data_IF_530052881337
#
_entry.id   IF_530052881337
#
_cell.length_a   1.000
_cell.length_b   1.000
_cell.length_c   1.000
_cell.angle_alpha   90.00
_cell.angle_beta   90.00
_cell.angle_gamma   90.00
#
_symmetry.space_group_name_H-M   'P 1'
#
loop_
_entity.id
_entity.type
_entity.pdbx_description
1 polymer ?
#
# COMPACT_ATOMS: atom_id res chain seq x y z
N UNK A 1 -10.36 7.93 2.80
CA UNK A 1 -9.34 8.58 1.98
C UNK A 1 -9.26 8.74 0.66
N UNK A 2 -9.13 6.63 0.44
CA UNK A 2 -9.39 6.57 -1.19
C UNK A 2 -10.73 7.02 -1.76
N UNK A 3 -11.73 6.46 -1.02
CA UNK A 3 -13.58 6.82 -1.71
C UNK A 3 -13.46 8.15 -2.19
N UNK A 4 -13.23 9.75 -0.81
CA UNK A 4 -12.61 11.02 -1.28
C UNK A 4 -12.34 11.39 -2.15
N UNK A 5 -10.29 10.73 -2.32
CA UNK A 5 -9.77 11.12 -3.82
C UNK A 5 -10.10 10.42 -4.75
N UNK A 6 -10.55 9.23 -5.16
CA UNK A 6 -10.92 8.45 -6.15
C UNK A 6 -12.62 8.70 -6.43
N UNK A 7 -13.51 9.63 -5.42
CA UNK A 7 -14.41 10.80 -5.82
C UNK A 7 -13.86 11.89 -6.54
N UNK A 8 -13.33 12.42 -6.00
CA UNK A 8 -12.80 13.19 -7.23
C UNK A 8 -12.30 13.53 -8.22
N UNK A 9 -11.49 12.71 -8.56
CA UNK A 9 -10.80 12.08 -9.61
C UNK A 9 -11.97 11.28 -10.69
N UNK A 10 -13.24 10.47 -9.97
CA UNK A 10 -14.32 10.10 -10.89
C UNK A 10 -14.86 11.57 -11.40
N UNK A 11 -15.23 12.76 -10.92
CA UNK A 11 -15.94 13.79 -11.25
C UNK A 11 -15.56 14.45 -12.26
N UNK A 12 -13.87 13.96 -11.83
CA UNK A 12 -13.19 15.37 -13.02
C UNK A 12 -13.25 14.57 -14.42
N UNK A 13 -13.31 13.12 -14.23
CA UNK A 13 -13.47 12.19 -15.78
C UNK A 13 -14.88 12.39 -16.10
N UNK A 14 -15.86 12.61 -15.27
CA UNK A 14 -17.23 12.84 -15.73
C UNK A 14 -17.72 13.89 -16.24
N UNK A 15 -16.44 15.00 -16.37
CA UNK A 15 -16.23 16.15 -16.86
C UNK A 15 -15.23 16.40 -18.10
N UNK A 16 -15.14 15.28 -18.48
CA UNK A 16 -14.24 15.02 -19.55
C UNK A 16 -12.67 14.95 -19.48
N UNK A 17 -12.19 14.71 -18.44
CA UNK A 17 -10.95 15.01 -18.41
C UNK A 17 -10.39 13.73 -18.80
N UNK A 18 -9.09 13.41 -19.52
CA UNK A 18 -8.47 11.71 -19.93
C UNK A 18 -8.11 11.50 -18.56
N UNK A 19 -8.53 10.02 -18.43
CA UNK A 19 -9.09 8.92 -17.33
C UNK A 19 -7.54 8.38 -16.71
N UNK A 20 -6.35 9.10 -17.04
CA UNK A 20 -5.08 8.94 -16.45
C UNK A 20 -4.90 10.26 -16.13
N UNK A 21 -5.19 11.36 -16.36
CA UNK A 21 -5.20 12.65 -15.19
C UNK A 21 -6.09 12.44 -14.48
N UNK A 22 -7.43 12.05 -14.68
CA UNK A 22 -8.37 12.43 -13.35
C UNK A 22 -7.60 10.85 -12.33
N UNK A 23 -7.30 9.95 -12.46
CA UNK A 23 -6.38 9.16 -11.49
C UNK A 23 -5.14 9.45 -11.26
N UNK A 24 -4.33 9.72 -11.77
CA UNK A 24 -2.58 11.30 -11.07
C UNK A 24 -3.75 12.18 -10.11
N UNK A 25 -4.31 12.97 -10.22
CA UNK A 25 -5.30 13.76 -9.44
C UNK A 25 -5.69 13.48 -8.37
N UNK A 26 -6.25 12.00 -8.55
CA UNK A 26 -6.72 11.35 -7.08
C UNK A 26 -5.65 10.68 -6.15
N UNK A 27 -4.95 10.01 -7.22
CA UNK A 27 -3.89 9.46 -6.34
C UNK A 27 -2.78 10.70 -5.63
N UNK A 28 -2.65 11.48 -6.14
CA UNK A 28 -1.79 13.12 -5.90
C UNK A 28 -2.70 13.81 -4.26
N UNK A 29 -3.71 13.84 -4.38
CA UNK A 29 -4.27 14.06 -3.41
C UNK A 29 -4.70 13.48 -2.58
N UNK A 30 -5.10 11.81 -2.90
CA UNK A 30 -5.25 10.53 -1.73
C UNK A 30 -3.77 10.76 -1.04
N UNK A 31 -2.44 10.92 -1.37
CA UNK A 31 -1.14 11.28 -0.64
C UNK A 31 -0.88 12.12 -0.08
N UNK A 32 -1.78 13.37 -0.56
CA UNK A 32 -1.48 14.88 0.50
C UNK A 32 -2.52 14.11 1.48
N UNK A 33 -3.17 13.50 1.39
CA UNK A 33 -4.46 13.40 3.11
C UNK A 33 -4.00 12.44 3.80
N UNK A 34 -2.92 11.62 3.00
CA UNK A 34 -2.39 10.10 4.03
C UNK A 34 -1.32 10.82 4.83
N UNK A 35 -0.43 12.31 4.23
CA UNK A 35 0.73 13.04 4.70
C UNK A 35 1.41 11.69 4.18
N UNK A 36 1.39 11.26 3.32
CA UNK A 36 2.60 10.28 2.04
C UNK A 36 3.10 9.04 3.11
N UNK A 37 2.62 8.78 4.20
CA UNK A 37 3.22 7.81 5.22
C UNK A 37 3.69 6.82 4.15
N UNK A 38 3.03 6.10 3.35
CA UNK A 38 2.94 5.15 3.22
C UNK A 38 4.06 4.73 1.52
N UNK A 39 4.35 6.14 1.29
CA UNK A 39 4.86 6.47 -0.01
C UNK A 39 6.16 6.75 0.55
N UNK A 40 6.43 7.07 2.02
CA UNK A 40 7.83 7.53 2.77
C UNK A 40 8.26 5.93 3.18
N UNK A 41 7.38 5.48 3.70
CA UNK A 41 7.93 3.67 4.38
C UNK A 41 8.26 3.05 3.13
N UNK A 42 7.56 2.95 1.43
CA UNK A 42 8.29 2.65 0.42
C UNK A 42 9.96 2.72 0.02
N UNK A 43 9.88 4.40 0.31
CA UNK A 43 11.36 5.14 -0.08
C UNK A 43 11.99 4.67 1.09
N UNK A 44 11.99 4.75 2.32
CA UNK A 44 12.53 4.45 3.01
C UNK A 44 12.69 2.66 3.30
N UNK A 45 12.28 2.11 2.91
CA UNK A 45 12.35 0.74 2.95
C UNK A 45 13.33 0.34 1.89
N UNK A 46 13.30 0.93 0.76
CA UNK A 46 14.23 0.60 -0.10
C UNK A 46 15.60 1.14 -0.18
N UNK A 47 15.94 2.65 0.29
CA UNK A 47 17.30 2.99 0.79
C UNK A 47 17.63 1.98 1.58
N UNK A 48 16.84 1.79 2.84
CA UNK A 48 17.74 0.85 3.54
C UNK A 48 17.99 -0.54 3.13
N UNK A 49 17.18 -1.35 2.76
CA UNK A 49 17.23 -2.28 1.93
C UNK A 49 18.26 -2.13 1.24
N UNK A 50 18.45 -1.79 0.10
CA UNK A 50 18.98 -1.24 -0.98
C UNK A 50 20.88 -0.99 -0.65
N UNK A 51 21.32 0.14 0.39
CA UNK A 51 21.93 -0.03 0.79
C UNK A 51 22.89 -1.10 1.54
N UNK A 52 21.96 -2.16 2.05
CA UNK A 52 22.48 -3.31 3.14
C UNK A 52 23.48 -2.61 4.18
N UNK A 53 24.16 -4.15 4.82
CA UNK A 53 24.33 -3.49 5.76
C UNK A 53 24.19 -4.76 7.17
N UNK A 54 24.79 -4.24 8.51
CA UNK A 54 24.04 -4.50 9.52
C UNK A 54 22.48 -3.47 9.96
N UNK A 55 21.90 -3.86 10.76
CA UNK A 55 20.02 -3.65 11.05
C UNK A 55 20.89 -2.48 11.91
N UNK A 56 21.76 -2.25 12.37
CA UNK A 56 21.34 -0.75 12.82
C UNK A 56 21.86 1.10 11.77
N UNK A 57 22.77 0.09 11.01
CA UNK A 57 23.20 0.99 9.43
C UNK A 57 21.87 0.78 8.94
N UNK A 58 20.86 0.07 8.66
CA UNK A 58 19.84 -0.17 8.02
C UNK A 58 18.82 0.95 8.61
N UNK A 59 18.65 0.38 9.76
CA UNK A 59 17.88 1.70 11.03
C UNK A 59 18.44 3.25 10.85
N UNK A 60 19.38 3.30 10.43
CA UNK A 60 20.18 4.91 10.59
C UNK A 60 19.40 5.45 8.87
N UNK A 61 19.55 4.15 7.88
CA UNK A 61 18.96 4.99 6.68
C UNK A 61 18.18 5.47 6.69
N UNK A 62 17.08 4.66 7.45
CA UNK A 62 16.04 4.37 7.33
C UNK A 62 15.08 5.55 8.00
N UNK A 63 15.80 6.17 8.96
CA UNK A 63 15.05 7.17 9.53
C UNK A 63 16.15 8.60 9.36
N UNK A 64 16.64 8.28 8.10
CA UNK A 64 17.30 9.55 7.27
C UNK A 64 16.51 10.28 6.84
N UNK A 65 16.12 11.42 7.52
CA UNK A 65 15.24 12.49 6.29
C UNK A 65 15.68 12.68 4.69
N UNK A 66 16.68 12.15 4.33
CA UNK A 66 17.35 12.52 3.33
C UNK A 66 17.24 11.15 2.31
N UNK A 67 16.35 11.27 1.20
CA UNK A 67 16.39 10.18 0.14
C UNK A 67 17.10 10.02 -0.69
N UNK A 68 17.84 8.54 -0.83
CA UNK A 68 18.64 8.11 -1.41
C UNK A 68 18.17 7.43 -2.97
N UNK A 69 19.39 7.04 -3.50
CA UNK A 69 18.80 6.49 -5.09
C UNK A 69 17.75 5.69 -5.33
N UNK A 70 18.06 4.62 -4.16
CA UNK A 70 17.34 3.46 -4.36
C UNK A 70 15.72 3.95 -4.16
N UNK A 71 15.41 4.73 -3.19
CA UNK A 71 13.89 5.57 -2.08
C UNK A 71 13.52 6.08 -3.48
N UNK A 72 13.96 7.05 -4.40
CA UNK A 72 13.66 7.80 -5.32
C UNK A 72 13.02 6.98 -6.50
N UNK A 73 13.89 6.25 -6.71
CA UNK A 73 13.54 5.41 -7.63
C UNK A 73 12.26 4.33 -7.64
N UNK A 74 12.29 3.47 -6.39
CA UNK A 74 11.48 2.62 -6.01
C UNK A 74 10.05 3.60 -5.96
N UNK A 75 10.05 4.57 -5.40
CA UNK A 75 9.38 5.57 -5.27
C UNK A 75 8.25 5.96 -6.44
N UNK A 76 9.13 6.53 -7.42
CA UNK A 76 9.10 7.03 -8.67
C UNK A 76 8.18 6.22 -9.85
N UNK A 77 8.98 5.02 -9.89
CA UNK A 77 8.35 3.86 -10.33
C UNK A 77 7.15 2.97 -9.57
N UNK A 78 6.74 3.01 -8.75
CA UNK A 78 5.77 2.36 -8.11
C UNK A 78 4.40 3.81 -8.19
N UNK A 79 4.60 4.83 -8.11
CA UNK A 79 3.86 5.55 -8.46
C UNK A 79 3.04 5.81 -9.70
N UNK A 80 4.11 5.66 -10.91
CA UNK A 80 3.95 5.63 -12.32
C UNK A 80 2.51 4.11 -12.35
N UNK A 81 3.43 3.22 -11.58
CA UNK A 81 2.65 1.87 -11.80
C UNK A 81 1.11 1.92 -11.42
N UNK A 82 0.98 2.56 -10.60
CA UNK A 82 -0.03 2.81 -9.38
C UNK A 82 -1.06 3.60 -10.64
N UNK A 83 -0.64 4.92 -11.03
CA UNK A 83 -1.56 5.44 -11.82
C UNK A 83 -1.98 4.53 -13.05
N UNK A 84 -0.83 3.98 -13.68
CA UNK A 84 -0.91 2.94 -14.63
C UNK A 84 -1.86 1.91 -14.49
N UNK A 85 -1.96 1.40 -13.20
CA UNK A 85 -3.14 0.46 -12.98
C UNK A 85 -4.20 0.58 -12.44
N UNK A 86 -4.65 1.43 -11.78
CA UNK A 86 -5.65 2.70 -11.51
C UNK A 86 -6.67 3.16 -12.61
N UNK A 87 -5.70 3.71 -13.68
CA UNK A 87 -6.21 4.16 -15.02
C UNK A 87 -6.80 3.17 -15.61
N UNK A 88 -5.99 1.99 -16.36
CA UNK A 88 -6.50 0.77 -16.86
C UNK A 88 -7.23 -0.45 -16.41
N UNK A 89 -7.46 -0.13 -14.74
CA UNK A 89 -8.80 -0.64 -14.03
C UNK A 89 -10.57 0.55 -14.61
N UNK A 90 -10.16 1.36 -14.83
CA UNK A 90 -11.26 2.70 -14.66
C UNK A 90 -11.50 2.19 -16.21
N UNK A 91 -11.07 2.05 -16.94
CA UNK A 91 -11.06 1.38 -18.68
C UNK A 91 -11.62 0.17 -18.58
N UNK A 92 -11.40 -0.69 -17.50
CA UNK A 92 -12.44 -1.98 -17.79
C UNK A 92 -13.90 -1.63 -17.24
N UNK A 93 -14.15 -0.40 -16.82
CA UNK A 93 -15.59 0.37 -16.27
C UNK A 93 -15.78 0.57 -14.70
N UNK A 94 -15.01 0.06 -14.55
CA UNK A 94 -15.17 0.00 -12.59
C UNK A 94 -14.85 1.68 -12.51
N UNK A 95 -15.58 1.95 -11.50
CA UNK A 95 -15.79 3.57 -10.67
C UNK A 95 -14.11 3.59 -9.73
N UNK A 96 -13.23 4.81 -9.94
CA UNK A 96 -12.28 5.22 -9.52
C UNK A 96 -12.70 4.90 -8.02
N UNK A 97 -13.27 6.07 -7.11
CA UNK A 97 -13.54 5.58 -5.80
C UNK A 97 -13.56 4.24 -5.43
N UNK A 98 -14.09 2.96 -6.31
CA UNK A 98 -14.05 1.82 -5.66
C UNK A 98 -12.65 1.09 -5.68
N UNK A 99 -11.95 1.52 -6.70
CA UNK A 99 -10.64 1.34 -6.92
C UNK A 99 -9.51 1.39 -5.62
N UNK A 100 -9.84 2.94 -5.44
CA UNK A 100 -9.03 3.37 -4.72
C UNK A 100 -9.44 3.18 -2.98
N UNK A 101 -10.71 2.77 -3.07
CA UNK A 101 -11.10 2.72 -1.23
C UNK A 101 -10.82 1.17 -1.71
N UNK A 102 -10.84 0.55 -2.28
CA UNK A 102 -10.72 -1.20 -2.03
C UNK A 102 -8.89 -1.22 -2.23
N UNK A 103 -8.16 -1.11 -2.81
CA UNK A 103 -7.26 -0.99 -2.63
C UNK A 103 -6.88 -0.44 -1.29
N UNK A 104 -6.77 0.65 -0.60
CA UNK A 104 -6.43 1.04 0.23
C UNK A 104 -6.90 0.17 1.65
N UNK A 105 -8.39 -0.01 1.81
CA UNK A 105 -8.73 -1.27 2.92
C UNK A 105 -7.96 -2.89 2.51
N UNK A 106 -7.45 -3.24 1.20
CA UNK A 106 -6.53 -4.39 1.18
C UNK A 106 -4.97 -4.10 1.86
N UNK A 107 -4.77 -3.10 1.61
CA UNK A 107 -3.49 -2.64 2.08
C UNK A 107 -3.20 -2.43 3.49
N UNK A 108 -4.45 -1.71 4.41
CA UNK A 108 -4.55 -2.00 5.45
C UNK A 108 -4.28 -2.93 6.03
N UNK A 109 -5.28 -4.05 5.63
CA UNK A 109 -5.57 -5.42 5.81
C UNK A 109 -4.18 -6.27 6.14
N UNK A 110 -3.71 -5.90 5.28
CA UNK A 110 -2.04 -6.71 5.58
C UNK A 110 -1.38 -6.37 5.74
N UNK A 111 -0.98 -5.12 6.47
CA UNK A 111 -0.57 -4.38 7.61
C UNK A 111 -1.18 -5.19 8.74
N UNK A 112 -2.07 -5.25 9.22
CA UNK A 112 -2.60 -5.91 10.22
C UNK A 112 -2.15 -7.49 10.27
N UNK A 113 -2.07 -7.88 8.86
CA UNK A 113 -1.41 -9.26 9.07
C UNK A 113 0.06 -9.56 9.57
N UNK A 114 0.85 -8.51 9.16
CA UNK A 114 1.98 -8.30 9.34
C UNK A 114 2.36 -8.22 10.63
N UNK A 115 1.65 -7.19 10.97
CA UNK A 115 1.67 -7.22 12.45
C UNK A 115 1.43 -8.30 13.63
N UNK A 116 0.90 -9.50 12.91
CA UNK A 116 0.75 -10.34 13.50
C UNK A 116 1.69 -11.65 13.31
N UNK A 117 1.94 -11.37 12.25
CA UNK A 117 2.88 -12.62 12.02
C UNK A 117 4.22 -12.66 12.14
N UNK A 118 4.88 -11.32 12.23
CA UNK A 118 6.15 -11.01 12.56
C UNK A 118 6.23 -10.36 13.85
N UNK A 119 7.42 -10.39 14.65
CA UNK A 119 7.71 -9.63 15.97
C UNK A 119 7.93 -8.28 15.21
N UNK A 120 8.00 -7.11 16.50
CA UNK A 120 8.25 -5.75 15.86
C UNK A 120 9.87 -6.07 16.21
N UNK A 121 10.60 -5.05 15.70
CA UNK A 121 11.72 -4.94 15.78
C UNK A 121 12.22 -4.01 16.81
N UNK A 122 13.36 -4.34 17.37
CA UNK A 122 14.52 -3.57 18.24
C UNK A 122 14.08 -1.73 17.99
N UNK A 123 14.50 -1.78 16.13
CA UNK A 123 14.24 -0.25 15.98
C UNK A 123 13.13 0.06 15.37
N UNK A 124 12.25 -0.47 16.09
CA UNK A 124 10.65 0.29 15.68
C UNK A 124 10.33 1.16 16.71
N UNK A 125 10.08 2.93 15.98
CA UNK A 125 9.56 3.95 16.72
C UNK A 125 7.95 3.07 17.53
N UNK A 126 8.11 3.99 18.79
CA UNK A 126 7.01 4.11 19.80
C UNK A 126 5.36 3.65 19.15
N UNK A 127 4.94 4.35 18.01
CA UNK A 127 3.95 4.26 17.86
C UNK A 127 3.99 3.13 16.86
N UNK A 128 4.73 2.39 16.53
CA UNK A 128 4.78 0.63 15.91
C UNK A 128 4.48 -0.22 16.93
N UNK A 129 4.83 0.41 18.23
CA UNK A 129 4.27 -0.88 19.75
C UNK A 129 2.60 -0.38 20.13
N UNK A 130 2.51 0.83 19.86
CA UNK A 130 1.22 1.39 20.32
C UNK A 130 0.07 0.58 19.75
N UNK A 131 0.02 0.55 18.76
CA UNK A 131 -0.91 -0.06 17.93
C UNK A 131 -1.60 -1.48 18.05
N UNK A 132 -1.16 -2.06 18.89
CA UNK A 132 -1.48 -2.94 19.32
C UNK A 132 -2.75 -3.57 20.46
N UNK A 133 -3.27 -2.00 20.05
CA UNK A 133 -4.75 -2.26 20.64
C UNK A 133 -6.16 -2.66 19.56
N UNK A 134 -6.50 -3.53 20.66
CA UNK A 134 -8.19 -4.13 20.27
C UNK A 134 -7.96 -4.45 18.28
N UNK A 135 -8.35 -6.15 18.63
CA UNK A 135 -8.16 -6.61 17.57
C UNK A 135 -10.08 -6.85 16.92
N UNK A 136 -10.73 -6.71 18.17
CA UNK A 136 -12.30 -6.40 17.17
C UNK A 136 -12.71 -5.31 16.38
N UNK A 137 -12.48 -3.91 16.95
CA UNK A 137 -12.70 -2.78 16.10
C UNK A 137 -11.99 -3.04 15.09
N UNK A 138 -10.81 -3.74 14.86
CA UNK A 138 -9.99 -3.29 12.91
C UNK A 138 -10.26 -4.42 12.18
N UNK A 139 -10.58 -5.84 12.92
CA UNK A 139 -11.35 -6.81 12.43
C UNK A 139 -12.93 -6.25 11.50
N UNK A 140 -13.66 -5.99 12.53
CA UNK A 140 -15.05 -5.16 12.58
C UNK A 140 -14.74 -4.07 10.96
N UNK A 141 -13.63 -3.01 11.12
CA UNK A 141 -13.30 -2.49 10.17
C UNK A 141 -12.62 -3.08 8.67
N UNK A 142 -11.96 -4.34 8.95
CA UNK A 142 -11.77 -4.76 8.02
C UNK A 142 -12.91 -5.43 7.11
N UNK A 143 -14.06 -6.15 7.69
CA UNK A 143 -14.77 -7.00 7.13
C UNK A 143 -15.54 -6.14 6.73
N UNK A 144 -15.92 -5.13 6.67
CA UNK A 144 -16.97 -3.74 6.11
C UNK A 144 -16.40 -3.60 5.33
N UNK A 145 -15.24 -3.29 4.88
CA UNK A 145 -14.58 -2.74 3.69
C UNK A 145 -13.93 -3.69 2.60
N UNK A 146 -13.67 -5.15 3.21
CA UNK A 146 -14.01 -6.10 2.47
C UNK A 146 -15.14 -7.17 1.93
N UNK A 147 -16.42 -6.79 2.77
CA UNK A 147 -17.34 -7.26 2.15
C UNK A 147 -18.01 -6.38 0.60
N UNK A 148 -17.95 -5.44 0.30
CA UNK A 148 -18.01 -4.59 -0.67
C UNK A 148 -17.36 -5.46 -2.54
N UNK A 149 -16.46 -5.35 -1.47
CA UNK A 149 -15.13 -6.17 -2.63
C UNK A 149 -16.04 -7.65 -3.30
N UNK A 150 -16.40 -8.35 -1.99
CA UNK A 150 -17.12 -9.53 -2.80
C UNK A 150 -18.37 -9.40 -4.18
N UNK A 151 -18.76 -7.90 -3.99
CA UNK A 151 -19.96 -7.68 -4.61
C UNK A 151 -19.55 -7.51 -5.91
N UNK A 152 -18.65 -6.39 -6.25
CA UNK A 152 -17.40 -5.63 -7.29
C UNK A 152 -16.65 -6.53 -8.00
N UNK A 153 -15.84 -7.50 -7.48
CA UNK A 153 -14.86 -8.16 -8.23
C UNK A 153 -15.23 -9.82 -8.14
N UNK A 154 -14.57 -10.63 -8.99
CA UNK A 154 -15.06 -11.79 -9.21
C UNK A 154 -14.36 -12.28 -8.77
N UNK A 155 -15.03 -13.71 -7.83
CA UNK A 155 -14.32 -14.37 -7.21
C UNK A 155 -12.99 -15.27 -7.70
N UNK A 156 -12.51 -14.90 -9.06
CA UNK A 156 -10.95 -15.36 -9.38
C UNK A 156 -10.14 -14.30 -8.87
N UNK A 157 -10.93 -12.88 -9.68
CA UNK A 157 -9.91 -11.73 -9.26
C UNK A 157 -9.80 -11.57 -8.21
N UNK A 158 -10.48 -11.74 -6.64
CA UNK A 158 -10.03 -11.65 -5.86
C UNK A 158 -9.19 -12.71 -5.25
N UNK A 159 -9.13 -13.98 -5.78
CA UNK A 159 -8.41 -15.05 -5.64
C UNK A 159 -7.19 -14.80 -5.81
N UNK A 160 -7.01 -13.90 -7.13
CA UNK A 160 -5.56 -13.58 -7.56
C UNK A 160 -4.78 -12.44 -6.89
N UNK A 161 -5.85 -11.25 -6.74
CA UNK A 161 -5.62 -10.41 -6.05
C UNK A 161 -4.60 -10.79 -4.52
N UNK A 162 -5.81 -11.26 -3.74
CA UNK A 162 -5.03 -11.60 -2.46
C UNK A 162 -4.19 -12.57 -2.61
N UNK A 163 -4.09 -13.29 -3.68
CA UNK A 163 -2.67 -14.41 -3.22
C UNK A 163 -1.35 -13.70 -3.59
N UNK A 164 -1.38 -12.71 -4.92
CA UNK A 164 -0.45 -11.60 -4.76
C UNK A 164 0.03 -10.99 -3.00
N UNK A 165 -1.04 -10.05 -3.17
CA UNK A 165 -0.99 -9.36 -1.87
C UNK A 165 -0.05 -10.26 -0.69
N UNK A 166 -0.70 -11.48 -0.64
CA UNK A 166 -0.09 -12.89 0.94
C UNK A 166 1.39 -12.74 0.32
N UNK A 167 1.92 -12.70 -0.74
CA UNK A 167 3.35 -13.04 -1.49
C UNK A 167 4.00 -11.76 -0.94
N UNK A 168 3.11 -10.74 -1.22
CA UNK A 168 4.49 -9.71 -1.46
C UNK A 168 4.39 -9.29 0.25
N UNK A 169 3.06 -9.46 0.89
CA UNK A 169 3.13 -9.15 2.44
C UNK A 169 4.04 -9.91 3.04
N UNK A 170 4.68 -11.33 2.62
CA UNK A 170 5.48 -12.41 3.42
C UNK A 170 6.88 -11.81 3.03
N UNK A 171 7.41 -11.25 1.78
CA UNK A 171 8.20 -10.93 1.44
C UNK A 171 8.48 -9.93 2.33
N UNK A 172 7.57 -8.63 2.53
CA UNK A 172 8.15 -7.10 3.55
C UNK A 172 8.26 -7.70 4.99
N UNK A 173 7.91 -8.92 5.41
CA UNK A 173 7.99 -9.49 6.15
C UNK A 173 9.45 -9.75 6.62
N UNK A 174 9.41 -11.20 5.75
CA UNK A 174 10.44 -11.83 5.79
C UNK A 174 11.93 -11.13 5.54
N UNK A 175 11.80 -10.31 4.62
CA UNK A 175 13.06 -8.85 4.18
C UNK A 175 13.28 -8.22 5.58
N UNK A 176 11.90 -7.77 6.39
CA UNK A 176 12.25 -6.92 7.82
C UNK A 176 12.92 -7.74 8.75
N UNK A 177 12.44 -9.42 8.89
CA UNK A 177 13.05 -10.12 10.03
C UNK A 177 14.22 -10.29 9.66
N UNK A 178 14.96 -10.25 8.20
CA UNK A 178 16.36 -10.81 8.19
C UNK A 178 17.12 -9.18 8.33
N UNK A 179 16.55 -8.77 7.86
CA UNK A 179 17.48 -7.08 8.43
C UNK A 179 17.67 -6.29 9.23
N UNK A 180 16.00 -6.60 9.81
CA UNK A 180 16.37 -5.53 11.20
C UNK A 180 15.52 -6.92 12.22
N UNK A 181 15.64 -8.14 12.63
CA UNK A 181 14.93 -8.67 13.36
C UNK A 181 13.19 -8.33 13.50
N UNK A 182 13.08 -7.24 12.68
CA UNK A 182 11.57 -7.66 12.59
C UNK A 182 10.82 -6.31 12.06
N UNK A 183 9.46 -6.41 12.09
CA UNK A 183 9.12 -5.21 11.31
C UNK A 183 9.25 -3.75 12.09
N UNK A 184 9.13 -2.59 11.62
CA UNK A 184 8.99 -1.26 11.69
C UNK A 184 7.44 -0.56 11.03
N UNK A 185 7.56 0.91 11.77
CA UNK A 185 6.62 1.49 10.77
C UNK A 185 6.42 1.77 9.50
N UNK A 186 8.01 1.71 9.56
CA UNK A 186 8.21 2.06 7.53
C UNK A 186 7.52 1.17 6.81
N UNK A 187 8.51 -0.33 7.27
CA UNK A 187 8.06 -1.52 6.42
C UNK A 187 6.59 -1.81 6.49
N UNK A 188 5.62 -1.50 7.23
CA UNK A 188 4.13 -1.63 6.96
C UNK A 188 3.57 -0.40 6.47
N UNK A 189 4.48 0.83 6.14
CA UNK A 189 4.04 1.63 5.57
C UNK A 189 4.01 1.07 3.67
N UNK A 190 5.38 0.67 3.70
CA UNK A 190 5.87 -0.44 2.56
C UNK A 190 4.91 -1.42 1.81
N UNK A 191 4.64 -1.94 3.12
CA UNK A 191 4.11 -3.26 2.80
C UNK A 191 2.47 -3.11 2.66
N UNK A 192 1.45 -1.73 2.91
CA UNK A 192 0.17 -1.44 2.52
C UNK A 192 0.41 -0.65 0.83
N UNK A 193 1.78 -0.04 0.65
CA UNK A 193 1.67 0.34 -0.77
C UNK A 193 1.55 -0.67 -1.64
N UNK A 194 2.69 -1.68 -1.55
CA UNK A 194 3.21 -2.72 -2.06
C UNK A 194 1.78 -3.73 -2.35
N UNK A 195 0.91 -3.82 -1.52
CA UNK A 195 0.14 -5.04 -1.75
C UNK A 195 -0.77 -4.09 -1.84
N UNK A 196 -1.48 -3.11 -1.98
CA UNK A 196 -2.61 -2.07 -2.60
C UNK A 196 -2.07 -2.59 -4.28
N UNK A 197 -0.60 -2.15 -4.58
CA UNK A 197 -0.32 -2.26 -6.51
C UNK A 197 -1.09 -4.14 -6.78
N UNK A 198 -0.40 -4.62 -5.99
CA UNK A 198 -0.62 -6.20 -6.00
C UNK A 198 -1.68 -6.57 -6.34
N UNK A 199 -2.67 -5.88 -5.39
CA UNK A 199 -4.15 -6.08 -5.32
C UNK A 199 -4.88 -5.61 -7.03
N UNK A 200 -4.42 -4.66 -7.19
CA UNK A 200 -4.90 -3.66 -8.31
C UNK A 200 -4.29 -4.55 -10.45
N UNK A 201 -3.18 -5.17 -9.82
CA UNK A 201 -2.78 -6.17 -10.53
C UNK A 201 -3.16 -7.57 -11.00
N UNK A 202 -3.93 -8.07 -9.84
CA UNK A 202 -4.46 -9.24 -9.63
C UNK A 202 -5.82 -9.08 -10.15
N UNK A 203 -6.33 -7.75 -9.82
CA UNK A 203 -7.71 -7.54 -10.03
C UNK A 203 -7.49 -7.39 -12.05
N UNK A 204 -6.74 -6.62 -12.19
CA UNK A 204 -6.47 -6.36 -13.76
C UNK A 204 -6.22 -7.49 -14.87
N UNK A 205 -5.27 -8.33 -14.09
CA UNK A 205 -4.74 -9.66 -14.97
C UNK A 205 -6.09 -10.61 -15.48
N UNK A 206 -7.16 -10.63 -14.77
CA UNK A 206 -8.63 -11.15 -15.06
C UNK A 206 -9.58 -10.09 -14.96
N UNK A 207 -9.50 -8.82 -15.87
CA UNK A 207 -10.60 -8.31 -16.13
C UNK A 207 -10.76 -8.23 -17.31
#
# INVERSE_FOLDING_TARGET
>A
MGLIAGGLGQILILMDLPIILGCAIAIAFCIYLSGAYHEDGLADMADGFGAGGDGRRISNIIHDSRLGTYGVSALSLAIIVRILLVSSLVETGLWLFVIMGSGLAVGKGFVMINRRLFEVSEFAGTATVSFLGSNIRQIVCLLLWFLPCLFIFSLEQLALGIFLCVLVSLWCGFRAKFYLGGITGDILGATAFLTELAFFLGILLLA
#
